data_IF_408297476098
#
_entry.id   IF_408297476098
#
_cell.length_a   1.000
_cell.length_b   1.000
_cell.length_c   1.000
_cell.angle_alpha   90.00
_cell.angle_beta   90.00
_cell.angle_gamma   90.00
#
_symmetry.space_group_name_H-M   'P 1'
#
loop_
_entity.id
_entity.type
_entity.pdbx_description
1 polymer ?
#
# COMPACT_ATOMS: atom_id res chain seq x y z
N UNK A 1 -4.81 -6.14 4.86
CA UNK A 1 -6.48 -5.29 4.92
C UNK A 1 -6.14 -3.93 4.91
N UNK A 2 -6.28 -3.04 5.63
CA UNK A 2 -5.89 -1.30 5.78
C UNK A 2 -4.65 -1.01 5.70
N UNK A 3 -3.99 -1.60 5.47
CA UNK A 3 -2.50 -0.51 4.06
C UNK A 3 -2.99 -0.90 3.15
N UNK A 4 -3.64 -1.99 2.62
CA UNK A 4 -4.19 -2.09 1.06
C UNK A 4 -5.28 -1.48 0.71
N UNK A 5 -5.84 -0.59 1.67
CA UNK A 5 -7.07 0.20 1.60
C UNK A 5 -6.58 1.35 1.29
N UNK A 6 -5.62 1.74 1.59
CA UNK A 6 -4.32 3.21 1.32
C UNK A 6 -5.07 3.95 2.28
N UNK A 7 -5.02 3.35 3.74
CA UNK A 7 -5.27 4.36 4.73
C UNK A 7 -4.27 5.24 5.44
N UNK A 8 -4.40 6.85 5.34
CA UNK A 8 -3.54 7.20 5.68
C UNK A 8 -2.84 7.08 7.10
N UNK A 9 -1.19 7.63 6.76
CA UNK A 9 -0.32 6.62 7.43
C UNK A 9 0.22 5.70 7.40
N UNK A 10 -0.10 4.78 6.40
CA UNK A 10 -0.07 3.15 5.90
C UNK A 10 0.93 3.35 4.77
N UNK A 11 2.05 2.75 4.57
CA UNK A 11 3.02 2.83 3.71
C UNK A 11 2.03 2.40 2.27
N UNK A 12 0.71 1.83 2.01
CA UNK A 12 0.04 1.94 1.24
C UNK A 12 -0.22 3.28 0.25
N UNK A 13 -0.97 4.08 1.53
CA UNK A 13 -1.44 5.32 1.09
C UNK A 13 -0.35 6.06 0.45
N UNK A 14 0.83 6.06 0.96
CA UNK A 14 1.93 6.95 0.20
C UNK A 14 2.38 6.46 -1.68
N UNK A 15 1.99 5.10 -1.63
CA UNK A 15 2.40 4.52 -2.89
C UNK A 15 1.37 4.81 -3.54
N UNK A 16 0.15 4.52 -3.26
CA UNK A 16 -0.73 4.82 -4.28
C UNK A 16 -0.86 6.57 -4.51
N UNK A 17 -0.50 7.11 -3.38
CA UNK A 17 -1.01 8.95 -3.39
C UNK A 17 0.50 9.23 -4.36
N UNK A 18 1.65 8.62 -4.50
CA UNK A 18 2.20 8.88 -5.34
C UNK A 18 2.34 8.92 -6.70
N UNK A 19 1.94 7.34 -6.93
CA UNK A 19 1.39 7.01 -8.59
C UNK A 19 0.53 7.85 -9.12
N UNK A 20 -0.68 8.50 -8.53
CA UNK A 20 -1.53 9.38 -8.79
C UNK A 20 -0.98 10.71 -9.58
N UNK A 21 -0.19 11.15 -8.34
CA UNK A 21 0.85 12.76 -8.50
C UNK A 21 1.75 12.62 -9.76
N UNK A 22 2.33 11.66 -9.97
CA UNK A 22 3.01 11.29 -11.18
C UNK A 22 2.28 11.07 -12.42
N UNK A 23 0.75 10.43 -12.23
CA UNK A 23 -0.37 9.94 -13.32
C UNK A 23 -0.78 11.09 -13.84
N UNK A 24 -0.91 11.85 -12.96
CA UNK A 24 -1.40 13.64 -13.00
C UNK A 24 -0.57 14.41 -13.58
N UNK A 25 1.26 14.64 -13.77
CA UNK A 25 1.60 15.12 -15.08
C UNK A 25 2.00 14.58 -16.17
N UNK A 26 1.13 13.41 -16.26
CA UNK A 26 1.20 13.05 -17.59
C UNK A 26 0.01 13.23 -18.13
N UNK A 27 -1.59 12.56 -17.59
CA UNK A 27 -2.92 12.92 -18.10
C UNK A 27 -3.94 13.13 -17.06
N UNK A 28 -4.59 14.25 -17.15
CA UNK A 28 -5.59 14.11 -15.77
C UNK A 28 -6.38 12.78 -16.27
N UNK A 29 -6.82 12.36 -17.60
CA UNK A 29 -8.39 11.54 -18.21
C UNK A 29 -7.40 9.98 -17.22
N UNK A 30 -6.01 9.90 -17.21
CA UNK A 30 -5.69 8.66 -16.68
C UNK A 30 -5.39 8.55 -14.78
N UNK A 31 -5.25 9.98 -14.44
CA UNK A 31 -5.39 9.91 -12.78
C UNK A 31 -7.43 9.75 -12.46
N UNK A 32 -8.52 10.08 -13.60
CA UNK A 32 -9.50 9.74 -12.99
C UNK A 32 -9.56 8.01 -12.87
N UNK A 33 -9.34 7.01 -14.22
CA UNK A 33 -9.43 6.38 -14.41
C UNK A 33 -8.76 5.19 -13.02
N UNK A 34 -7.80 5.98 -12.93
CA UNK A 34 -6.85 5.30 -11.58
C UNK A 34 -7.49 5.55 -9.94
N UNK A 35 -7.93 6.76 -9.85
CA UNK A 35 -8.77 7.23 -8.83
C UNK A 35 -10.05 6.51 -8.91
N UNK A 36 -10.56 6.09 -9.59
CA UNK A 36 -11.80 4.84 -9.47
C UNK A 36 -11.17 3.34 -8.89
N UNK A 37 -10.08 2.90 -9.60
CA UNK A 37 -9.44 1.80 -9.45
C UNK A 37 -9.68 1.32 -7.74
N UNK A 38 -8.84 2.84 -7.10
CA UNK A 38 -8.60 3.42 -5.47
C UNK A 38 -9.64 3.32 -4.68
N UNK A 39 -10.69 3.69 -5.12
CA UNK A 39 -12.16 3.52 -4.74
C UNK A 39 -12.42 1.93 -4.56
N UNK A 40 -12.57 1.23 -5.76
CA UNK A 40 -13.09 0.20 -6.15
C UNK A 40 -12.51 -0.90 -5.09
N UNK A 41 -11.32 -0.56 -4.95
CA UNK A 41 -10.25 -1.04 -4.41
C UNK A 41 -10.73 -1.22 -2.79
N UNK A 42 -10.94 0.12 -2.53
CA UNK A 42 -11.00 0.32 -0.80
C UNK A 42 -12.99 -0.42 -0.59
N UNK A 43 -13.64 -0.45 -1.73
CA UNK A 43 -15.23 -0.74 -1.41
C UNK A 43 -14.98 -2.26 -1.00
N UNK A 44 -14.09 -3.34 -2.08
CA UNK A 44 -14.09 -4.81 -2.04
C UNK A 44 -13.11 -4.99 -0.54
N UNK A 45 -12.03 -4.53 0.10
CA UNK A 45 -11.47 -5.04 0.91
C UNK A 45 -12.06 -4.10 1.92
N UNK A 46 -12.83 -3.04 2.53
CA UNK A 46 -14.03 -2.61 3.63
C UNK A 46 -14.92 -3.89 3.64
N UNK A 47 -15.43 -4.34 2.28
CA UNK A 47 -16.49 -4.98 2.11
C UNK A 47 -16.18 -6.74 2.80
N UNK A 48 -14.85 -7.00 2.57
CA UNK A 48 -14.16 -8.12 3.19
C UNK A 48 -13.73 -8.14 4.38
N UNK A 49 -13.28 -7.20 5.14
CA UNK A 49 -12.74 -6.71 6.43
C UNK A 49 -14.58 -6.81 6.78
N UNK A 50 -15.25 -6.57 6.73
CA UNK A 50 -16.97 -6.32 7.50
C UNK A 50 -16.83 -8.09 7.58
N UNK A 51 -17.08 -8.95 6.67
CA UNK A 51 -17.36 -10.34 6.24
C UNK A 51 -16.06 -11.36 7.18
N UNK A 52 -15.05 -10.89 7.10
CA UNK A 52 -13.84 -11.30 8.33
C UNK A 52 -13.58 -11.17 9.73
N UNK A 53 -14.47 -9.64 9.97
CA UNK A 53 -13.89 -9.70 12.11
C UNK A 53 -15.32 -9.64 12.28
N UNK A 54 -16.60 -8.89 11.06
CA UNK A 54 -17.36 -8.63 12.29
C UNK A 54 -18.87 -9.89 11.47
N UNK A 55 -18.61 -10.86 10.56
CA UNK A 55 -18.84 -12.06 9.96
C UNK A 55 -19.15 -13.08 11.27
N UNK A 56 -20.57 -13.88 11.66
CA UNK A 56 -20.36 -15.11 12.22
C UNK A 56 -19.76 -16.08 11.61
N UNK A 57 -19.42 -17.42 12.77
CA UNK A 57 -18.41 -17.98 12.63
C UNK A 57 -19.80 -18.87 11.69
N UNK A 58 -19.50 -19.13 10.35
CA UNK A 58 -20.70 -20.44 9.93
C UNK A 58 -19.96 -21.47 9.50
N UNK A 59 -18.68 -21.73 9.72
CA UNK A 59 -17.73 -23.18 9.61
C UNK A 59 -17.57 -23.82 11.39
N UNK A 60 -17.80 -24.57 11.63
CA UNK A 60 -17.81 -25.27 12.72
C UNK A 60 -16.14 -25.78 13.00
N UNK A 61 -15.73 -25.79 11.77
CA UNK A 61 -13.85 -26.02 11.91
C UNK A 61 -13.26 -24.68 12.04
N UNK A 62 -13.84 -23.53 12.12
CA UNK A 62 -13.35 -22.65 12.44
C UNK A 62 -12.92 -22.54 13.73
N UNK A 63 -14.15 -23.13 14.62
CA UNK A 63 -14.39 -22.74 15.88
C UNK A 63 -13.13 -23.75 16.78
N UNK A 64 -11.89 -24.30 16.13
CA UNK A 64 -10.84 -25.04 16.64
C UNK A 64 -9.70 -24.73 16.21
N UNK A 65 -9.91 -22.97 15.73
CA UNK A 65 -8.16 -22.49 15.02
C UNK A 65 -8.04 -22.10 16.50
N UNK A 66 -6.48 -22.77 16.91
CA UNK A 66 -5.71 -21.94 17.92
C UNK A 66 -5.56 -19.90 17.69
N UNK A 67 -5.31 -19.54 18.47
CA UNK A 67 -4.92 -17.99 18.47
C UNK A 67 -3.80 -18.08 18.54
N UNK A 68 -3.07 -16.91 18.03
CA UNK A 68 -1.89 -16.40 17.21
C UNK A 68 -0.95 -16.58 18.36
N UNK A 69 0.05 -17.47 18.16
CA UNK A 69 1.37 -18.20 19.33
C UNK A 69 2.43 -16.96 19.07
N UNK A 70 3.30 -16.86 20.50
CA UNK A 70 4.03 -16.00 20.80
C UNK A 70 4.82 -15.80 19.91
N UNK A 71 5.78 -17.14 18.64
CA UNK A 71 6.84 -16.60 18.16
C UNK A 71 6.00 -16.09 16.77
N UNK A 72 4.78 -16.50 16.31
CA UNK A 72 3.85 -15.69 15.14
C UNK A 72 3.92 -14.36 15.65
N UNK A 73 3.60 -13.99 16.94
CA UNK A 73 3.27 -12.37 17.38
C UNK A 73 4.71 -11.52 16.81
N UNK A 74 5.90 -12.20 17.21
CA UNK A 74 7.20 -11.69 17.46
C UNK A 74 7.49 -11.58 15.58
N UNK A 75 7.08 -12.29 14.63
CA UNK A 75 7.16 -11.48 13.57
C UNK A 75 5.85 -10.92 13.24
N UNK A 76 4.87 -11.04 13.17
CA UNK A 76 3.94 -10.35 12.94
C UNK A 76 3.76 -8.65 13.32
N UNK A 77 4.33 -8.37 14.75
CA UNK A 77 4.02 -7.17 15.08
C UNK A 77 5.36 -6.04 14.82
N UNK A 78 6.67 -6.69 14.33
CA UNK A 78 7.00 -5.90 13.67
C UNK A 78 6.93 -5.65 12.08
N UNK A 79 6.49 -6.54 11.18
CA UNK A 79 5.58 -6.06 9.59
C UNK A 79 4.86 -4.99 10.17
N UNK A 80 3.90 -5.14 11.37
CA UNK A 80 2.67 -3.95 11.41
C UNK A 80 3.67 -2.92 11.57
N UNK A 81 4.27 -2.60 12.71
CA UNK A 81 5.44 -1.44 12.65
C UNK A 81 5.73 -0.83 11.51
N UNK A 82 6.43 -1.43 10.99
CA UNK A 82 7.26 -1.20 9.90
C UNK A 82 5.80 -0.98 8.80
N UNK A 83 5.18 -1.46 8.48
CA UNK A 83 4.07 -0.45 7.62
C UNK A 83 3.35 0.70 7.98
N UNK A 84 3.13 0.74 9.11
CA UNK A 84 2.88 2.68 9.80
C UNK A 84 4.20 3.43 9.72
N UNK A 85 5.63 2.82 10.60
CA UNK A 85 6.58 3.84 10.22
C UNK A 85 7.38 4.37 8.91
N UNK A 86 6.52 3.49 7.46
CA UNK A 86 7.06 3.52 6.16
C UNK A 86 5.68 4.40 5.60
N UNK A 87 4.60 4.63 6.37
CA UNK A 87 3.50 5.50 5.73
C UNK A 87 3.43 6.97 6.62
N UNK A 88 4.66 7.29 7.92
CA UNK A 88 4.85 8.17 8.38
C UNK A 88 6.15 9.26 8.06
N UNK A 89 6.93 8.16 8.50
CA UNK A 89 8.31 8.75 7.84
C UNK A 89 8.60 8.01 6.38
N UNK A 90 7.83 8.31 4.84
CA UNK A 90 8.82 8.19 3.93
C UNK A 90 9.80 7.78 2.97
N UNK A 91 9.79 9.09 3.63
CA UNK A 91 11.45 10.01 3.12
C UNK A 91 12.50 8.70 3.60
N UNK A 92 12.46 8.31 4.45
CA UNK A 92 13.62 7.11 4.93
C UNK A 92 13.68 6.13 3.55
N UNK A 93 12.87 5.89 2.90
CA UNK A 93 13.29 4.69 2.02
C UNK A 93 12.78 5.61 0.08
N UNK A 94 12.31 6.66 0.67
CA UNK A 94 12.82 7.59 -0.80
C UNK A 94 13.82 7.98 -1.04
N UNK A 95 14.23 8.43 0.00
CA UNK A 95 15.58 9.56 -0.37
C UNK A 95 16.97 8.23 -0.73
N UNK A 96 16.67 7.11 -0.06
CA UNK A 96 18.02 6.44 -1.39
C UNK A 96 17.52 6.24 -2.81
N UNK A 97 16.43 6.17 -2.75
CA UNK A 97 15.70 6.04 -4.23
C UNK A 97 15.86 7.05 -4.95
N UNK A 98 16.11 8.29 -4.51
CA UNK A 98 15.71 9.50 -5.39
C UNK A 98 17.29 9.96 -6.31
N UNK A 99 18.35 9.20 -5.50
CA UNK A 99 19.92 9.22 -5.98
C UNK A 99 20.07 7.91 -7.08
N UNK A 100 19.14 7.09 -7.45
CA UNK A 100 19.47 6.20 -8.31
C UNK A 100 18.25 6.54 -9.28
N UNK A 101 17.10 6.53 -9.14
CA UNK A 101 16.19 7.30 -10.12
C UNK A 101 16.69 8.52 -11.11
N UNK A 102 17.42 9.55 -10.44
CA UNK A 102 17.69 10.59 -11.19
C UNK A 102 18.93 10.09 -11.73
N UNK A 103 19.82 9.40 -11.55
CA UNK A 103 20.73 9.08 -12.84
C UNK A 103 20.04 8.23 -13.95
N UNK A 104 19.17 7.59 -13.84
CA UNK A 104 18.61 6.33 -14.58
C UNK A 104 17.53 7.53 -15.54
N UNK A 105 16.89 8.79 -15.22
CA UNK A 105 16.25 10.02 -15.78
C UNK A 105 17.19 10.55 -16.40
N UNK A 106 18.30 10.64 -15.93
CA UNK A 106 19.51 11.87 -16.44
C UNK A 106 20.10 11.22 -18.09
N UNK A 107 20.17 9.74 -17.82
CA UNK A 107 20.53 8.72 -18.72
C UNK A 107 19.59 8.42 -19.50
N UNK A 108 18.56 8.30 -19.32
CA UNK A 108 17.76 8.31 -20.51
C UNK A 108 17.33 9.39 -21.52
N UNK A 109 17.27 10.80 -20.61
CA UNK A 109 17.42 12.61 -20.96
C UNK A 109 18.50 12.37 -22.37
N UNK A 110 20.22 11.90 -21.79
CA UNK A 110 21.22 12.05 -22.68
C UNK A 110 21.38 10.85 -23.94
N UNK A 111 20.35 9.91 -23.71
CA UNK A 111 20.01 9.18 -24.94
C UNK A 111 19.45 9.53 -25.81
N UNK A 112 18.10 10.39 -25.44
CA UNK A 112 17.01 10.83 -26.56
C UNK A 112 17.69 11.96 -26.77
N UNK A 113 18.34 12.51 -26.33
CA UNK A 113 19.00 14.63 -26.75
C UNK A 113 19.94 13.93 -28.12
N UNK A 114 20.25 13.03 -28.76
CA UNK A 114 20.93 12.40 -30.02
C UNK A 114 20.08 12.11 -30.78
#
# INVERSE_FOLDING_TARGET
>A
MLGSVGLPGTSGFVGEFLVIIGAFKFSSYVVIGAAFGIILSAVYMLYLYKRIIFGTITNNKLADILDINTREKIILIPLAISVILLGIFPNLFLDPMRLSLELIITNYEIANAK
#
